data_IF_510544893250
#
_entry.id   IF_510544893250
#
_cell.length_a   1.000
_cell.length_b   1.000
_cell.length_c   1.000
_cell.angle_alpha   90.00
_cell.angle_beta   90.00
_cell.angle_gamma   90.00
#
_symmetry.space_group_name_H-M   'P 1'
#
loop_
_entity.id
_entity.type
_entity.pdbx_description
1 polymer ?
#
# COMPACT_ATOMS: atom_id res chain seq x y z
N UNK A 1 23.17 22.26 8.27
CA UNK A 1 22.21 22.32 8.04
C UNK A 1 21.52 23.60 8.72
N UNK A 2 20.96 24.98 7.65
CA UNK A 2 19.83 25.59 8.09
C UNK A 2 18.70 24.72 8.98
N UNK A 3 18.05 25.87 10.08
CA UNK A 3 17.55 24.97 11.20
C UNK A 3 16.15 24.79 10.00
N UNK A 4 15.75 25.60 9.73
CA UNK A 4 14.19 25.66 8.27
C UNK A 4 14.40 24.10 7.41
N UNK A 5 15.71 23.87 7.21
CA UNK A 5 16.01 22.28 6.54
C UNK A 5 15.64 21.54 7.16
N UNK A 6 16.20 21.11 7.93
CA UNK A 6 16.53 20.53 8.93
C UNK A 6 14.16 20.11 9.81
N UNK A 7 13.85 20.62 10.18
CA UNK A 7 12.40 21.07 10.17
C UNK A 7 11.70 20.49 9.05
N UNK A 8 11.87 20.78 7.95
CA UNK A 8 11.53 20.29 6.81
C UNK A 8 11.77 18.58 6.42
N UNK A 9 12.80 18.51 6.36
CA UNK A 9 13.22 16.82 6.49
C UNK A 9 12.42 15.56 7.57
N UNK A 10 12.79 16.35 8.52
CA UNK A 10 11.91 15.60 10.52
C UNK A 10 10.39 15.51 9.74
N UNK A 11 9.93 16.44 9.04
CA UNK A 11 8.31 16.28 8.90
C UNK A 11 7.80 15.17 7.63
N UNK A 12 9.03 15.39 7.00
CA UNK A 12 9.11 14.16 5.44
C UNK A 12 8.96 12.92 5.84
N UNK A 13 10.05 13.06 7.15
CA UNK A 13 10.29 11.42 7.76
C UNK A 13 9.23 10.68 8.37
N UNK A 14 8.79 11.95 9.25
CA UNK A 14 7.46 11.33 9.80
C UNK A 14 6.17 11.30 9.36
N UNK A 15 6.32 11.97 8.01
CA UNK A 15 4.98 11.26 7.23
C UNK A 15 5.22 10.01 6.43
N UNK A 16 6.07 9.70 5.94
CA UNK A 16 6.74 8.50 5.49
C UNK A 16 6.72 7.06 6.53
N UNK A 17 7.37 7.78 7.56
CA UNK A 17 7.32 6.61 8.91
C UNK A 17 5.54 6.15 8.99
N UNK A 18 4.55 7.19 9.39
CA UNK A 18 3.05 7.04 9.71
C UNK A 18 2.50 6.30 8.15
N UNK A 19 2.90 7.06 6.62
CA UNK A 19 2.44 6.54 5.40
C UNK A 19 2.59 5.25 5.55
N UNK A 20 4.16 4.57 5.58
CA UNK A 20 4.63 3.28 5.52
C UNK A 20 3.89 1.70 6.43
N UNK A 21 4.00 2.85 7.53
CA UNK A 21 2.75 1.91 8.87
C UNK A 21 1.43 1.56 8.26
N UNK A 22 0.75 2.59 7.75
CA UNK A 22 -0.57 2.70 7.40
C UNK A 22 -0.42 1.71 5.89
N UNK A 23 0.37 1.73 5.24
CA UNK A 23 0.28 0.99 4.21
C UNK A 23 0.60 -0.46 4.23
N UNK A 24 1.34 -1.39 5.62
CA UNK A 24 1.22 -2.56 5.75
C UNK A 24 -0.26 -3.17 6.19
N UNK A 25 -1.45 -2.24 6.36
CA UNK A 25 -2.38 -2.75 6.48
C UNK A 25 -2.80 -3.00 5.07
N UNK A 26 -2.65 -2.17 3.72
CA UNK A 26 -3.60 -2.22 2.57
C UNK A 26 -3.19 -4.00 2.23
N UNK A 27 -2.57 -4.85 2.61
CA UNK A 27 -2.42 -6.32 2.33
C UNK A 27 -3.99 -7.10 3.47
N UNK A 28 -4.36 -6.37 4.04
CA UNK A 28 -5.72 -6.89 4.77
C UNK A 28 -6.79 -6.49 3.22
N UNK A 29 -6.67 -5.20 3.15
CA UNK A 29 -7.91 -4.77 2.35
C UNK A 29 -7.91 -6.10 0.39
N UNK A 30 -6.05 -5.91 0.44
CA UNK A 30 -6.21 -7.30 -1.09
C UNK A 30 -6.56 -8.53 -0.40
N UNK A 31 -6.50 -8.96 1.06
CA UNK A 31 -7.18 -9.85 0.79
C UNK A 31 -8.71 -10.28 1.22
N UNK A 32 -9.22 -8.91 1.56
CA UNK A 32 -10.54 -9.15 1.40
C UNK A 32 -11.45 -8.90 0.19
N UNK A 33 -10.64 -8.40 -0.90
CA UNK A 33 -10.73 -7.45 -2.60
C UNK A 33 -10.59 -9.60 -2.87
N UNK A 34 -9.80 -10.02 -2.59
CA UNK A 34 -9.70 -11.69 -3.59
C UNK A 34 -10.76 -12.97 -2.48
N UNK A 35 -10.62 -12.60 -1.06
CA UNK A 35 -12.28 -13.37 -0.83
C UNK A 35 -13.09 -12.75 -1.22
N UNK A 36 -13.68 -11.56 -1.61
CA UNK A 36 -14.70 -11.37 -2.38
C UNK A 36 -15.14 -11.76 -3.72
N UNK A 37 -13.56 -11.78 -4.22
CA UNK A 37 -13.67 -12.14 -5.68
C UNK A 37 -14.10 -13.92 -5.14
N UNK A 38 -13.34 -14.86 -4.66
CA UNK A 38 -13.80 -16.33 -4.95
C UNK A 38 -15.02 -16.50 -4.03
N UNK A 39 -15.62 -15.87 -3.09
CA UNK A 39 -17.40 -15.77 -3.12
C UNK A 39 -18.48 -15.06 -4.19
N UNK A 40 -18.03 -14.14 -4.84
CA UNK A 40 -18.69 -13.74 -5.17
C UNK A 40 -18.48 -15.12 -7.21
N UNK A 41 -17.22 -14.98 -7.18
CA UNK A 41 -17.52 -16.22 -8.48
C UNK A 41 -18.13 -17.60 -7.94
N UNK A 42 -17.45 -18.34 -6.83
CA UNK A 42 -17.68 -20.00 -6.56
C UNK A 42 -19.23 -19.78 -5.75
N UNK A 43 -19.92 -19.02 -5.12
CA UNK A 43 -20.80 -19.34 -3.89
C UNK A 43 -22.10 -18.70 -4.70
N UNK A 44 -21.98 -17.43 -5.70
CA UNK A 44 -23.01 -16.75 -5.70
C UNK A 44 -23.06 -16.45 -7.27
N UNK A 45 -22.10 -17.20 -7.93
CA UNK A 45 -21.98 -17.31 -9.68
C UNK A 45 -22.70 -15.71 -10.11
N UNK A 46 -21.54 -14.85 -9.94
CA UNK A 46 -22.00 -13.52 -10.35
C UNK A 46 -21.01 -13.31 -10.29
N UNK A 47 -19.92 -12.96 -11.50
CA UNK A 47 -18.76 -12.87 -11.43
C UNK A 47 -18.27 -11.49 -11.32
N UNK A 48 -17.81 -10.38 -10.69
CA UNK A 48 -17.58 -9.29 -10.54
C UNK A 48 -16.27 -8.94 -11.39
N UNK A 49 -16.65 -8.31 -12.87
CA UNK A 49 -14.93 -8.25 -13.24
C UNK A 49 -14.15 -6.89 -12.77
N UNK A 50 -14.80 -6.12 -12.15
CA UNK A 50 -13.83 -5.13 -11.66
C UNK A 50 -12.55 -5.50 -10.68
N UNK A 51 -12.82 -7.07 -10.01
CA UNK A 51 -12.26 -7.46 -8.76
C UNK A 51 -10.96 -7.13 -9.65
N UNK A 52 -10.18 -7.68 -10.28
CA UNK A 52 -9.06 -7.88 -10.84
C UNK A 52 -7.93 -6.45 -10.75
N UNK A 53 -8.76 -5.14 -11.79
CA UNK A 53 -8.43 -3.72 -11.15
C UNK A 53 -8.56 -3.41 -10.24
N UNK A 54 -9.32 -3.96 -9.19
CA UNK A 54 -8.90 -3.11 -7.74
C UNK A 54 -8.07 -4.18 -7.29
N UNK A 55 -7.52 -4.70 -7.18
CA UNK A 55 -6.51 -5.84 -6.95
C UNK A 55 -4.92 -5.36 -7.36
N UNK A 56 -5.12 -4.76 -8.37
CA UNK A 56 -4.21 -4.31 -9.36
C UNK A 56 -3.92 -2.70 -8.82
N UNK A 57 -5.34 -1.83 -8.56
CA UNK A 57 -4.79 -0.52 -7.82
C UNK A 57 -4.06 -0.55 -6.32
N UNK A 58 -4.92 -1.44 -5.84
CA UNK A 58 -4.15 -1.54 -4.05
C UNK A 58 -2.82 -1.85 -4.21
N UNK A 59 -2.42 -3.20 -5.11
CA UNK A 59 -1.11 -3.22 -5.41
C UNK A 59 -0.54 -2.13 -5.55
N UNK A 60 -0.61 -1.20 -6.66
CA UNK A 60 -0.13 -0.07 -7.06
C UNK A 60 -0.04 0.73 -6.08
N UNK A 61 -0.86 0.80 -4.95
CA UNK A 61 -0.84 2.09 -3.99
C UNK A 61 -0.33 1.20 -2.42
N UNK A 62 0.14 0.14 -2.71
CA UNK A 62 0.92 -0.74 -1.85
C UNK A 62 2.04 -0.27 -1.59
N UNK A 63 2.90 -0.55 -3.08
CA UNK A 63 4.36 -0.46 -3.08
C UNK A 63 4.45 1.19 -3.17
N UNK A 64 3.80 1.66 -3.73
CA UNK A 64 4.03 3.44 -3.79
C UNK A 64 4.03 3.78 -2.69
N UNK A 65 3.16 3.73 -1.77
CA UNK A 65 2.92 4.12 -0.57
C UNK A 65 4.05 3.72 0.62
N UNK A 66 4.50 2.15 -0.05
CA UNK A 66 5.92 2.08 0.57
C UNK A 66 6.76 2.69 0.42
N UNK A 67 7.51 2.90 -0.69
CA UNK A 67 8.71 3.48 -0.77
C UNK A 67 9.09 4.24 -0.20
N UNK A 68 8.99 5.75 0.01
CA UNK A 68 8.91 5.98 0.87
C UNK A 68 9.42 5.72 2.49
N UNK A 69 8.86 4.68 2.81
CA UNK A 69 9.30 3.92 4.17
C UNK A 69 10.43 3.41 4.12
N UNK A 70 10.43 2.59 3.30
CA UNK A 70 11.70 1.62 2.65
C UNK A 70 12.57 2.28 2.57
N UNK A 71 12.93 3.69 2.19
CA UNK A 71 14.24 4.25 1.78
C UNK A 71 14.47 4.96 2.97
N UNK A 72 13.74 5.07 4.35
CA UNK A 72 13.94 5.39 5.56
C UNK A 72 14.66 4.38 6.29
N UNK A 73 14.20 3.44 6.12
CA UNK A 73 15.02 2.02 6.67
C UNK A 73 15.80 1.47 6.58
N UNK A 74 16.60 1.78 4.70
CA UNK A 74 17.54 1.23 4.00
C UNK A 74 17.17 -0.11 3.48
N UNK A 75 16.15 -0.31 3.10
CA UNK A 75 15.28 -1.36 2.23
C UNK A 75 14.66 -0.91 0.91
N UNK A 76 14.17 -1.85 0.34
CA UNK A 76 13.96 -1.79 -0.91
C UNK A 76 12.40 -2.51 -0.93
N UNK A 77 11.18 -1.69 -1.49
CA UNK A 77 10.26 -2.27 -2.30
C UNK A 77 10.12 -3.36 -3.62
N UNK A 78 10.37 -4.22 -3.05
CA UNK A 78 9.94 -5.33 -4.00
C UNK A 78 8.41 -6.15 -4.23
N UNK A 79 8.54 -5.67 -5.52
CA UNK A 79 7.20 -6.14 -6.39
C UNK A 79 7.32 -7.69 -6.94
N UNK A 80 8.57 -8.57 -7.02
CA UNK A 80 8.57 -9.56 -7.53
C UNK A 80 7.46 -10.45 -6.66
#
# INVERSE_FOLDING_TARGET
>A
MPSIIKYYVNTIDYISLKTGRATMYLVFVMMLILILSFVTRNIINIPLIWIIEMAQFVMTGYYLLGGGYSMITDDHVRMD
#
